data_IF_951059369345
#
_entry.id   IF_951059369345
#
_cell.length_a   1.000
_cell.length_b   1.000
_cell.length_c   1.000
_cell.angle_alpha   90.00
_cell.angle_beta   90.00
_cell.angle_gamma   90.00
#
_symmetry.space_group_name_H-M   'P 1'
#
loop_
_entity.id
_entity.type
_entity.pdbx_description
1 polymer ?
#
# COMPACT_ATOMS: atom_id res chain seq x y z
N UNK A 1 -48.56 40.35 78.82
CA UNK A 1 -48.95 38.70 77.78
C UNK A 1 -49.54 39.54 76.59
N UNK A 2 -48.16 39.87 75.72
CA UNK A 2 -48.02 38.66 74.54
C UNK A 2 -49.26 37.91 73.91
N UNK A 3 -49.24 38.14 72.49
CA UNK A 3 -47.91 38.41 71.55
C UNK A 3 -48.82 38.52 70.29
N UNK A 4 -48.25 39.83 68.93
CA UNK A 4 -48.78 39.83 67.59
C UNK A 4 -48.14 38.32 67.43
N UNK A 5 -48.66 38.53 66.21
CA UNK A 5 -47.93 37.17 65.03
C UNK A 5 -49.32 36.97 64.00
N UNK A 6 -49.51 36.99 62.66
CA UNK A 6 -48.29 37.52 61.46
C UNK A 6 -48.61 37.07 60.32
N UNK A 7 -49.09 37.76 59.37
CA UNK A 7 -49.45 36.86 58.05
C UNK A 7 -48.42 36.06 57.37
N UNK A 8 -48.81 35.13 56.64
CA UNK A 8 -47.72 34.30 56.36
C UNK A 8 -48.54 34.06 54.46
N UNK A 9 -47.99 34.54 53.82
CA UNK A 9 -48.39 34.41 52.44
C UNK A 9 -47.52 33.70 51.69
N UNK A 10 -47.88 31.88 51.11
CA UNK A 10 -46.94 31.48 50.61
C UNK A 10 -47.01 31.73 49.25
N UNK A 11 -45.64 32.45 48.72
CA UNK A 11 -45.28 32.68 48.06
C UNK A 11 -44.79 31.22 46.84
N UNK A 12 -45.18 30.99 46.04
CA UNK A 12 -45.30 29.57 45.03
C UNK A 12 -44.52 29.77 43.70
N UNK A 13 -43.02 29.80 44.32
CA UNK A 13 -42.10 30.68 43.14
C UNK A 13 -42.00 29.10 41.89
N UNK A 14 -42.53 29.52 40.61
CA UNK A 14 -42.80 28.51 39.61
C UNK A 14 -41.39 28.64 39.16
N UNK A 15 -40.55 27.09 39.09
CA UNK A 15 -39.02 28.01 38.53
C UNK A 15 -38.79 27.20 36.83
N UNK A 16 -39.25 28.17 36.27
CA UNK A 16 -39.13 27.95 34.58
C UNK A 16 -37.82 27.26 34.37
N UNK A 17 -37.94 26.17 34.57
CA UNK A 17 -36.63 25.71 33.80
C UNK A 17 -37.01 25.45 31.88
N UNK A 18 -35.66 26.46 31.57
CA UNK A 18 -35.88 27.53 30.02
C UNK A 18 -34.67 26.03 29.48
N UNK A 19 -35.46 24.86 28.88
CA UNK A 19 -34.95 24.50 27.77
C UNK A 19 -33.99 24.93 26.71
N UNK A 20 -32.78 25.25 26.71
CA UNK A 20 -32.05 25.73 25.98
C UNK A 20 -31.86 24.53 24.63
N UNK A 21 -33.41 24.70 24.12
CA UNK A 21 -33.52 24.10 22.57
C UNK A 21 -32.77 24.38 21.42
N UNK A 22 -31.60 23.99 21.34
CA UNK A 22 -30.68 24.48 19.75
C UNK A 22 -31.66 24.59 19.11
N UNK A 23 -31.18 25.90 18.04
CA UNK A 23 -32.41 26.43 17.12
C UNK A 23 -32.18 25.14 16.03
N UNK A 24 -33.70 25.26 15.30
CA UNK A 24 -33.53 23.93 14.25
C UNK A 24 -32.92 23.92 13.00
N UNK A 25 -31.37 23.26 12.67
CA UNK A 25 -30.87 23.55 11.28
C UNK A 25 -31.75 23.40 10.50
N UNK A 26 -31.11 24.48 9.31
CA UNK A 26 -31.94 24.94 8.38
C UNK A 26 -31.50 23.19 7.11
N UNK A 27 -32.85 23.22 7.20
CA UNK A 27 -32.67 21.64 6.21
C UNK A 27 -32.16 21.61 4.83
N UNK A 28 -31.88 22.68 4.44
CA UNK A 28 -30.74 23.02 2.99
C UNK A 28 -29.24 22.63 3.88
N UNK A 29 -29.30 22.82 4.89
CA UNK A 29 -27.95 22.36 5.24
C UNK A 29 -27.96 21.15 5.23
N UNK A 30 -28.74 20.72 6.30
CA UNK A 30 -28.78 19.35 6.68
C UNK A 30 -28.40 18.50 5.25
N UNK A 31 -29.54 18.84 4.01
CA UNK A 31 -29.58 18.19 2.95
C UNK A 31 -28.35 18.03 2.27
N UNK A 32 -27.41 19.16 2.24
CA UNK A 32 -25.92 19.05 1.57
C UNK A 32 -24.65 18.67 2.68
N UNK A 33 -24.88 18.34 3.65
CA UNK A 33 -24.13 18.00 4.74
C UNK A 33 -24.26 16.21 4.26
N UNK A 34 -25.43 15.96 4.48
CA UNK A 34 -25.83 14.01 4.22
C UNK A 34 -25.63 14.14 2.43
N UNK A 35 -25.38 15.32 1.39
CA UNK A 35 -25.31 14.77 0.25
C UNK A 35 -23.50 14.71 0.14
N UNK A 36 -22.79 15.54 1.05
CA UNK A 36 -20.86 15.82 0.95
C UNK A 36 -20.77 14.34 1.42
N UNK A 37 -21.56 13.51 2.83
CA UNK A 37 -21.22 12.17 3.21
C UNK A 37 -21.33 11.18 2.26
N UNK A 38 -22.56 11.66 1.51
CA UNK A 38 -22.65 10.19 0.76
C UNK A 38 -21.83 9.87 -1.09
N UNK A 39 -21.23 11.94 -0.84
CA UNK A 39 -20.31 11.20 -2.17
C UNK A 39 -19.03 10.91 -1.92
N UNK A 40 -18.88 11.33 -0.61
CA UNK A 40 -17.09 10.93 0.19
C UNK A 40 -17.26 9.26 0.30
N UNK A 41 -18.46 8.70 1.10
CA UNK A 41 -18.68 6.89 1.11
C UNK A 41 -18.54 6.79 -0.32
N UNK A 42 -19.10 7.04 -1.41
CA UNK A 42 -19.07 6.85 -2.65
C UNK A 42 -17.21 6.91 -3.43
N UNK A 43 -16.94 7.97 -2.77
CA UNK A 43 -15.35 8.05 -3.82
C UNK A 43 -14.25 7.24 -2.93
N UNK A 44 -14.51 7.02 -1.80
CA UNK A 44 -13.55 5.61 -0.91
C UNK A 44 -13.89 4.67 -1.27
N UNK A 45 -15.50 4.24 -1.55
CA UNK A 45 -16.01 2.95 -2.33
C UNK A 45 -15.20 2.65 -3.34
N UNK A 46 -15.51 3.41 -3.99
CA UNK A 46 -14.88 3.50 -5.81
C UNK A 46 -13.36 3.37 -5.50
N UNK A 47 -12.93 4.11 -4.93
CA UNK A 47 -11.52 3.79 -4.75
C UNK A 47 -10.56 2.58 -4.37
N UNK A 48 -11.42 1.80 -3.23
CA UNK A 48 -11.56 0.51 -2.44
C UNK A 48 -11.57 -0.68 -3.50
N UNK A 49 -12.53 -0.33 -4.73
CA UNK A 49 -13.12 -1.09 -5.51
C UNK A 49 -11.88 -1.21 -6.58
N UNK A 50 -11.61 0.32 -6.95
CA UNK A 50 -9.88 0.29 -7.76
C UNK A 50 -8.94 -0.39 -7.33
N UNK A 51 -8.69 -0.07 -6.05
CA UNK A 51 -7.26 -1.16 -5.63
C UNK A 51 -7.44 -2.33 -5.50
N UNK A 52 -8.95 -2.86 -4.96
CA UNK A 52 -9.21 -4.61 -5.32
C UNK A 52 -8.77 -5.19 -6.51
N UNK A 53 -9.38 -4.16 -7.74
CA UNK A 53 -9.13 -4.66 -9.36
C UNK A 53 -7.47 -4.70 -9.59
N UNK A 54 -6.72 -3.41 -8.94
CA UNK A 54 -5.61 -3.47 -9.04
C UNK A 54 -4.39 -4.48 -8.15
N UNK A 55 -4.92 -5.08 -7.36
CA UNK A 55 -4.58 -6.60 -6.48
C UNK A 55 -4.37 -7.52 -7.26
N UNK A 56 -5.54 -7.84 -8.14
CA UNK A 56 -6.00 -9.19 -8.39
C UNK A 56 -6.00 -8.89 -9.91
N UNK A 57 -5.42 -8.29 -10.59
CA UNK A 57 -4.95 -8.47 -11.99
C UNK A 57 -4.18 -9.18 -12.39
N UNK A 58 -4.14 -9.87 -13.32
CA UNK A 58 -3.08 -11.12 -13.64
C UNK A 58 -1.74 -10.94 -13.52
N UNK A 59 -1.31 -9.96 -13.19
CA UNK A 59 -0.05 -9.25 -13.42
C UNK A 59 0.13 -8.40 -12.25
N UNK A 60 -0.62 -8.42 -11.13
CA UNK A 60 -1.07 -7.42 -10.12
C UNK A 60 -0.22 -8.45 -8.63
N UNK A 61 0.25 -7.72 -7.52
CA UNK A 61 0.88 -8.11 -6.47
C UNK A 61 0.57 -9.32 -6.19
N UNK A 62 -0.68 -9.65 -5.89
CA UNK A 62 -1.10 -11.48 -5.63
C UNK A 62 -1.08 -12.62 -6.59
N UNK A 63 0.37 -12.31 -7.70
CA UNK A 63 0.85 -13.10 -9.12
C UNK A 63 2.24 -13.39 -8.63
N UNK A 64 2.76 -12.89 -7.37
CA UNK A 64 4.04 -13.36 -6.85
C UNK A 64 4.29 -14.11 -6.50
N UNK A 65 4.85 -15.37 -6.78
CA UNK A 65 5.28 -16.92 -6.50
C UNK A 65 6.55 -17.07 -6.41
N UNK A 66 7.60 -16.36 -6.34
CA UNK A 66 9.04 -16.32 -6.45
C UNK A 66 9.79 -14.93 -6.25
N UNK A 67 11.11 -14.68 -5.69
CA UNK A 67 12.08 -13.81 -5.64
C UNK A 67 13.32 -15.08 -5.66
N UNK A 68 14.10 -15.13 -6.72
CA UNK A 68 15.31 -15.36 -7.15
C UNK A 68 15.99 -15.13 -7.32
N UNK A 69 17.83 -14.68 -6.54
CA UNK A 69 18.69 -13.91 -6.60
C UNK A 69 19.11 -14.77 -7.57
N UNK A 70 20.16 -13.86 -8.47
CA UNK A 70 21.24 -14.38 -9.35
C UNK A 70 22.47 -14.11 -9.02
N UNK A 71 23.36 -14.81 -9.00
CA UNK A 71 24.54 -14.50 -8.65
C UNK A 71 25.51 -14.10 -10.16
N UNK A 72 26.74 -13.15 -10.42
CA UNK A 72 27.21 -13.21 -11.63
C UNK A 72 27.94 -14.45 -12.03
N UNK A 73 27.92 -14.78 -13.15
CA UNK A 73 27.53 -16.13 -14.12
C UNK A 73 26.58 -16.45 -15.04
N UNK A 74 26.32 -18.04 -15.17
CA UNK A 74 25.20 -18.33 -15.96
C UNK A 74 24.91 -19.45 -15.27
N UNK A 75 23.08 -18.95 -14.85
CA UNK A 75 22.29 -20.09 -14.18
C UNK A 75 21.14 -20.56 -14.58
N UNK A 76 20.59 -22.03 -14.91
CA UNK A 76 19.78 -22.23 -15.96
C UNK A 76 18.21 -22.35 -14.67
N UNK A 77 17.25 -21.69 -15.23
CA UNK A 77 16.10 -21.38 -14.95
C UNK A 77 15.08 -22.09 -14.97
N UNK A 78 14.16 -22.93 -14.68
CA UNK A 78 12.78 -23.32 -14.61
C UNK A 78 12.45 -24.26 -13.46
N UNK A 79 11.67 -25.28 -13.51
CA UNK A 79 10.40 -25.73 -12.79
C UNK A 79 11.13 -27.39 -11.91
N UNK A 80 12.35 -27.74 -13.32
CA UNK A 80 13.21 -29.08 -12.61
C UNK A 80 14.07 -29.09 -11.68
N UNK A 81 14.60 -30.16 -11.68
CA UNK A 81 15.28 -30.33 -9.72
C UNK A 81 16.47 -29.71 -10.35
N UNK A 82 16.94 -30.05 -11.84
CA UNK A 82 18.15 -29.78 -12.31
C UNK A 82 18.83 -28.16 -12.31
N UNK A 83 17.99 -27.75 -12.39
CA UNK A 83 17.82 -25.75 -12.15
C UNK A 83 18.82 -25.59 -11.46
N UNK A 84 19.65 -24.12 -11.32
CA UNK A 84 20.38 -23.36 -10.99
C UNK A 84 19.36 -22.80 -10.12
N UNK A 85 18.35 -22.16 -10.74
CA UNK A 85 17.60 -21.63 -10.46
C UNK A 85 16.04 -21.96 -10.79
N UNK A 86 15.44 -22.79 -9.61
CA UNK A 86 14.44 -23.43 -9.85
C UNK A 86 13.15 -22.50 -9.23
N UNK A 87 11.97 -22.55 -9.87
CA UNK A 87 10.97 -21.77 -10.25
C UNK A 87 10.06 -22.54 -9.25
N UNK A 88 8.59 -22.18 -8.98
CA UNK A 88 7.60 -22.52 -8.50
C UNK A 88 6.35 -23.20 -9.57
N UNK A 89 6.95 -22.62 -10.65
CA UNK A 89 6.22 -23.26 -11.87
C UNK A 89 6.62 -22.65 -13.06
N UNK A 90 6.16 -23.22 -13.72
CA UNK A 90 6.42 -23.20 -15.85
C UNK A 90 7.08 -24.77 -16.11
N UNK A 91 7.55 -24.92 -17.17
CA UNK A 91 8.27 -25.88 -17.80
C UNK A 91 9.91 -26.36 -17.05
N UNK A 92 10.07 -27.83 -17.10
CA UNK A 92 11.12 -27.99 -16.31
C UNK A 92 12.34 -26.84 -16.47
N UNK A 93 12.65 -26.38 -18.21
CA UNK A 93 13.86 -26.10 -18.65
C UNK A 93 13.21 -24.57 -19.53
N UNK A 94 13.04 -23.61 -18.93
CA UNK A 94 12.58 -22.71 -19.51
C UNK A 94 13.79 -21.57 -20.32
N UNK A 95 15.47 -21.73 -19.59
CA UNK A 95 16.84 -21.21 -20.47
C UNK A 95 17.42 -21.11 -19.49
N UNK A 96 18.51 -20.07 -19.69
CA UNK A 96 19.74 -19.62 -19.39
C UNK A 96 19.55 -18.20 -18.62
N UNK A 97 19.74 -17.92 -17.69
CA UNK A 97 20.40 -15.91 -17.48
C UNK A 97 21.78 -15.99 -17.10
N UNK A 98 22.40 -14.89 -17.65
CA UNK A 98 23.38 -14.61 -17.81
C UNK A 98 23.93 -13.02 -17.18
N UNK A 99 24.84 -13.50 -16.40
CA UNK A 99 24.74 -11.77 -15.28
C UNK A 99 26.40 -11.52 -15.28
N UNK A 100 26.93 -10.66 -16.48
CA UNK A 100 28.47 -10.02 -16.53
C UNK A 100 28.68 -9.92 -15.19
N UNK A 101 29.49 -9.49 -15.23
CA UNK A 101 30.74 -8.51 -14.53
C UNK A 101 30.14 -7.02 -13.89
N UNK A 102 29.85 -6.68 -15.22
CA UNK A 102 29.64 -4.86 -15.41
C UNK A 102 28.00 -4.80 -15.63
N UNK A 103 27.56 -6.05 -14.85
CA UNK A 103 26.15 -6.00 -14.77
C UNK A 103 24.89 -5.87 -15.74
N UNK A 104 25.46 -6.24 -17.25
CA UNK A 104 24.37 -6.84 -17.91
C UNK A 104 24.13 -8.03 -17.86
N UNK A 105 22.78 -8.32 -18.00
CA UNK A 105 21.49 -9.42 -17.43
C UNK A 105 21.25 -10.35 -19.05
N UNK A 106 21.82 -11.16 -19.50
CA UNK A 106 21.07 -11.72 -20.94
C UNK A 106 20.33 -12.78 -20.66
N UNK A 107 19.36 -13.10 -20.89
CA UNK A 107 19.10 -14.35 -21.30
C UNK A 107 18.42 -15.13 -22.72
N UNK A 108 18.87 -16.45 -22.45
CA UNK A 108 18.52 -17.40 -23.73
C UNK A 108 17.79 -18.50 -23.30
N UNK A 109 16.47 -18.25 -24.27
CA UNK A 109 15.79 -19.63 -24.09
C UNK A 109 16.43 -21.01 -24.35
N UNK A 110 15.22 -21.51 -23.77
CA UNK A 110 15.25 -23.12 -24.04
C UNK A 110 15.14 -23.17 -24.97
N UNK A 111 16.19 -24.52 -26.42
CA UNK A 111 15.28 -24.52 -27.87
C UNK A 111 13.95 -25.74 -27.51
N UNK A 112 12.80 -25.16 -28.23
CA UNK A 112 11.41 -25.61 -28.39
C UNK A 112 10.51 -24.97 -26.67
N UNK A 113 11.05 -24.40 -26.12
CA UNK A 113 10.22 -24.33 -25.23
C UNK A 113 9.29 -22.68 -26.00
N UNK A 114 8.08 -22.71 -25.33
CA UNK A 114 6.97 -21.76 -25.49
C UNK A 114 7.61 -20.48 -24.56
N UNK A 115 8.35 -19.67 -25.29
CA UNK A 115 9.02 -18.29 -24.72
C UNK A 115 8.81 -17.22 -25.01
N UNK A 116 8.08 -16.56 -24.61
CA UNK A 116 7.57 -15.03 -24.76
C UNK A 116 8.37 -14.22 -24.45
N UNK A 117 9.06 -13.13 -25.21
CA UNK A 117 9.57 -11.92 -24.93
C UNK A 117 8.95 -10.89 -25.14
N UNK A 118 8.89 -9.95 -23.76
CA UNK A 118 7.74 -8.60 -23.96
C UNK A 118 6.46 -8.82 -24.49
N UNK A 119 5.65 -10.03 -24.49
CA UNK A 119 4.50 -11.08 -24.84
C UNK A 119 4.98 -11.62 -26.92
N UNK A 120 5.97 -11.70 -27.23
CA UNK A 120 6.69 -11.67 -28.47
C UNK A 120 7.02 -12.72 -28.36
N UNK A 121 7.01 -14.19 -29.39
CA UNK A 121 7.84 -15.34 -29.17
C UNK A 121 9.28 -14.98 -29.16
N UNK A 122 10.02 -15.53 -28.50
CA UNK A 122 11.92 -15.38 -27.95
C UNK A 122 12.47 -15.84 -29.54
N UNK A 123 13.26 -15.09 -30.10
CA UNK A 123 14.22 -15.27 -31.52
C UNK A 123 15.23 -15.36 -31.35
N UNK A 124 15.63 -15.85 -29.60
CA UNK A 124 17.11 -15.98 -29.34
C UNK A 124 17.48 -15.60 -27.91
N UNK A 125 18.37 -15.15 -28.00
CA UNK A 125 19.72 -14.48 -26.59
C UNK A 125 18.99 -12.65 -26.50
N UNK A 126 18.80 -12.61 -25.43
CA UNK A 126 17.99 -11.47 -25.42
C UNK A 126 18.76 -10.76 -24.25
N UNK A 127 19.14 -9.18 -24.47
CA UNK A 127 18.98 -8.90 -22.78
C UNK A 127 17.87 -8.07 -22.07
N UNK A 128 17.85 -8.20 -20.89
CA UNK A 128 17.23 -7.92 -19.56
C UNK A 128 17.18 -6.94 -19.42
N UNK A 129 16.62 -5.61 -19.37
CA UNK A 129 16.31 -4.29 -18.27
C UNK A 129 15.86 -5.02 -17.50
N UNK A 130 16.33 -4.48 -16.16
CA UNK A 130 16.11 -4.69 -14.88
C UNK A 130 14.89 -3.87 -14.45
N UNK A 131 14.30 -3.32 -13.61
CA UNK A 131 13.15 -2.77 -12.91
C UNK A 131 13.95 -1.49 -12.87
N UNK A 132 15.34 -1.16 -11.89
CA UNK A 132 15.67 -0.19 -11.79
C UNK A 132 16.44 0.64 -12.72
N UNK A 133 16.50 -0.03 -13.89
CA UNK A 133 17.14 0.35 -15.19
C UNK A 133 15.98 1.13 -16.29
N UNK A 134 15.28 0.92 -16.03
CA UNK A 134 13.82 1.30 -16.96
C UNK A 134 12.76 0.12 -16.73
N UNK A 135 12.00 0.36 -18.09
CA UNK A 135 11.38 -0.25 -18.41
C UNK A 135 11.52 -1.73 -18.09
N UNK A 136 11.05 -2.89 -16.95
CA UNK A 136 12.08 -3.69 -16.95
C UNK A 136 11.34 -5.55 -18.33
N UNK A 137 12.16 -6.10 -18.65
CA UNK A 137 12.11 -6.97 -19.82
C UNK A 137 11.08 -8.24 -19.38
N UNK A 138 9.89 -8.77 -19.60
CA UNK A 138 9.26 -9.67 -19.10
C UNK A 138 9.61 -10.67 -19.90
N UNK A 139 9.97 -11.61 -19.21
CA UNK A 139 9.64 -12.97 -19.90
C UNK A 139 9.24 -14.05 -19.49
N UNK A 140 8.00 -14.03 -20.57
CA UNK A 140 6.81 -15.15 -20.44
C UNK A 140 6.99 -16.93 -20.66
N UNK A 141 6.15 -17.19 -20.06
CA UNK A 141 6.18 -18.42 -20.44
C UNK A 141 4.75 -19.48 -20.08
N UNK A 142 3.94 -20.80 -20.05
CA UNK A 142 3.27 -21.17 -20.21
C UNK A 142 2.16 -20.26 -21.10
N UNK A 143 2.28 -20.12 -22.32
CA UNK A 143 1.11 -19.29 -22.89
C UNK A 143 0.59 -17.58 -22.19
N UNK A 144 2.03 -17.36 -21.45
CA UNK A 144 2.05 -15.99 -21.14
C UNK A 144 1.21 -16.03 -19.82
N UNK A 145 0.97 -16.85 -18.72
CA UNK A 145 -0.05 -17.06 -17.86
C UNK A 145 1.26 -16.91 -16.53
N UNK A 146 2.62 -17.19 -16.89
CA UNK A 146 3.86 -16.91 -15.92
C UNK A 146 4.69 -16.42 -16.76
N UNK A 147 5.47 -15.60 -15.70
CA UNK A 147 6.55 -14.75 -16.47
C UNK A 147 7.23 -14.56 -15.42
N UNK A 148 8.74 -14.22 -15.38
CA UNK A 148 9.54 -13.30 -14.47
C UNK A 148 10.34 -11.66 -14.99
N UNK A 149 10.55 -10.98 -14.12
CA UNK A 149 11.68 -10.13 -14.58
C UNK A 149 12.60 -9.87 -13.81
N UNK A 150 13.65 -9.29 -14.67
CA UNK A 150 14.87 -8.90 -13.80
C UNK A 150 14.65 -7.40 -12.83
N UNK A 151 14.70 -7.87 -11.44
CA UNK A 151 14.83 -6.37 -10.69
C UNK A 151 16.22 -6.66 -9.72
N UNK A 152 16.53 -5.05 -9.39
CA UNK A 152 17.90 -4.81 -8.80
C UNK A 152 17.60 -4.10 -7.31
N UNK A 153 18.52 -4.59 -6.22
CA UNK A 153 17.81 -4.27 -4.93
C UNK A 153 19.48 -4.11 -4.20
N UNK A 154 20.04 -2.85 -3.98
CA UNK A 154 20.97 -3.19 -2.96
C UNK A 154 22.51 -3.57 -4.05
N UNK A 155 22.58 -2.96 -5.83
CA UNK A 155 23.43 -3.99 -6.36
C UNK A 155 23.36 -5.06 -7.10
N UNK A 156 22.46 -6.09 -6.38
CA UNK A 156 22.27 -6.84 -6.88
C UNK A 156 20.70 -7.55 -7.79
N UNK A 157 21.52 -8.47 -8.20
CA UNK A 157 19.97 -8.72 -9.53
C UNK A 157 19.44 -9.97 -8.97
N UNK A 158 17.95 -9.97 -8.79
CA UNK A 158 17.17 -11.30 -8.68
C UNK A 158 15.86 -11.63 -9.86
N UNK A 159 15.29 -12.24 -10.05
CA UNK A 159 14.28 -13.03 -11.19
C UNK A 159 13.26 -12.80 -10.04
N UNK A 160 12.35 -12.14 -9.99
CA UNK A 160 10.74 -12.21 -9.51
C UNK A 160 10.05 -12.28 -10.73
N UNK A 161 9.16 -13.34 -10.02
CA UNK A 161 8.35 -14.71 -10.68
C UNK A 161 7.19 -14.40 -10.25
N UNK A 162 6.23 -14.45 -11.22
CA UNK A 162 4.60 -14.25 -11.35
C UNK A 162 4.08 -15.21 -11.64
N UNK A 163 2.97 -16.09 -12.06
CA UNK A 163 2.20 -16.90 -11.97
C UNK A 163 0.43 -16.44 -11.69
N UNK A 164 0.01 -16.03 -12.91
CA UNK A 164 -1.36 -16.11 -13.42
C UNK A 164 -2.65 -16.95 -13.14
N UNK A 165 -2.25 -17.66 -12.15
CA UNK A 165 -2.87 -19.05 -12.20
C UNK A 165 -2.69 -19.33 -10.42
N UNK A 166 -1.56 -18.13 -10.12
CA UNK A 166 -1.23 -18.33 -8.68
C UNK A 166 -2.32 -18.88 -7.37
N UNK A 167 -2.65 -19.82 -6.51
CA UNK A 167 -3.89 -19.52 -5.71
C UNK A 167 -3.96 -18.49 -4.53
N UNK A 168 -2.58 -17.74 -4.20
CA UNK A 168 -2.77 -16.79 -3.39
C UNK A 168 -3.55 -15.19 -4.10
N UNK A 169 -4.20 -15.13 -5.76
CA UNK A 169 -5.01 -14.39 -6.54
C UNK A 169 -6.04 -15.47 -6.79
N UNK A 170 -6.04 -16.62 -6.97
CA UNK A 170 -7.54 -17.03 -7.59
C UNK A 170 -8.11 -17.40 -6.54
N UNK A 171 -7.49 -17.89 -5.16
CA UNK A 171 -8.41 -17.96 -3.83
C UNK A 171 -8.92 -16.43 -3.14
N UNK A 172 -8.25 -15.52 -3.70
CA UNK A 172 -8.24 -14.25 -2.62
C UNK A 172 -9.47 -13.90 -2.19
N UNK A 173 -9.49 -14.19 -0.41
CA UNK A 173 -10.64 -13.96 0.44
C UNK A 173 -11.11 -12.36 0.33
N UNK A 174 -9.90 -11.04 0.11
CA UNK A 174 -10.43 -9.67 -0.19
C UNK A 174 -9.61 -9.26 1.16
N UNK A 175 -9.50 -7.93 1.37
CA UNK A 175 -8.90 -7.15 2.05
C UNK A 175 -10.23 -6.98 3.04
N UNK A 176 -10.75 -6.89 4.31
CA UNK A 176 -11.23 -6.07 5.32
C UNK A 176 -10.48 -5.22 5.38
N UNK A 177 -11.64 -3.83 5.61
CA UNK A 177 -11.43 -2.42 5.61
C UNK A 177 -12.17 -2.25 7.21
N UNK A 178 -11.12 -0.77 7.64
CA UNK A 178 -12.39 -0.36 8.86
C UNK A 178 -13.48 0.66 8.54
N UNK A 179 -14.80 0.88 9.26
CA UNK A 179 -15.47 1.83 8.45
C UNK A 179 -14.66 3.16 7.69
N UNK A 180 -15.66 3.92 6.85
CA UNK A 180 -15.56 4.74 6.05
C UNK A 180 -15.90 6.00 7.12
N UNK A 181 -14.37 6.64 8.28
CA UNK A 181 -14.66 7.89 9.47
C UNK A 181 -14.04 9.10 8.66
N UNK A 182 -14.95 9.96 8.28
CA UNK A 182 -14.36 11.18 7.60
C UNK A 182 -13.34 11.98 8.57
N UNK A 183 -13.49 11.66 10.15
CA UNK A 183 -12.31 11.97 11.15
C UNK A 183 -11.06 11.72 10.66
N UNK A 184 -10.99 10.78 9.75
CA UNK A 184 -9.49 10.29 9.63
C UNK A 184 -8.61 10.75 7.91
N UNK A 185 -10.11 12.19 7.50
CA UNK A 185 -9.68 13.00 6.43
C UNK A 185 -9.18 14.25 6.73
N UNK A 186 -7.64 14.63 6.55
CA UNK A 186 -7.62 15.92 7.32
C UNK A 186 -6.60 16.63 5.96
N UNK A 187 -7.25 17.78 6.49
CA UNK A 187 -6.22 19.04 5.02
C UNK A 187 -5.05 19.05 6.27
N UNK A 188 -3.84 18.95 5.80
CA UNK A 188 -2.25 18.55 6.20
C UNK A 188 -1.60 19.46 5.42
N UNK A 189 -0.47 20.25 6.01
CA UNK A 189 0.17 21.65 5.89
C UNK A 189 1.40 20.72 5.31
N UNK A 190 1.67 20.93 4.18
CA UNK A 190 3.02 20.36 3.56
C UNK A 190 4.37 21.59 3.49
N UNK A 191 5.40 21.29 4.19
CA UNK A 191 6.52 21.57 4.39
C UNK A 191 7.66 21.08 3.54
N UNK A 192 8.25 22.02 2.71
CA UNK A 192 9.31 21.19 1.03
C UNK A 192 10.65 21.41 2.05
N UNK A 193 11.16 20.20 1.66
CA UNK A 193 12.62 20.05 1.86
C UNK A 193 13.58 20.78 1.14
N UNK A 194 15.02 21.29 0.66
CA UNK A 194 15.73 21.68 -0.18
C UNK A 194 14.98 21.10 -1.44
N UNK A 195 15.68 21.08 -2.83
CA UNK A 195 15.45 20.30 -3.35
C UNK A 195 16.69 19.37 -3.90
N UNK A 196 16.48 18.22 -3.97
CA UNK A 196 17.57 17.22 -4.17
C UNK A 196 17.72 16.72 -2.62
N UNK A 197 17.22 16.81 -1.23
CA UNK A 197 16.42 16.35 -0.60
C UNK A 197 16.83 15.07 -0.66
N UNK A 198 16.99 13.89 0.31
CA UNK A 198 16.81 12.36 0.21
C UNK A 198 16.89 11.72 1.46
N UNK A 199 15.98 10.78 1.74
CA UNK A 199 15.88 10.04 3.03
C UNK A 199 16.14 8.75 2.55
N UNK A 200 16.80 8.05 3.98
CA UNK A 200 17.48 6.82 4.15
C UNK A 200 15.91 6.22 4.59
N UNK A 201 15.56 4.74 3.31
CA UNK A 201 14.28 4.03 3.59
C UNK A 201 14.67 2.57 3.74
N UNK A 202 14.66 1.67 4.86
CA UNK A 202 15.32 0.67 5.43
C UNK A 202 14.10 0.09 4.42
N UNK A 203 14.07 -1.42 3.53
CA UNK A 203 13.47 -1.89 3.02
C UNK A 203 13.51 -3.20 3.73
N UNK A 204 12.01 -4.11 3.41
CA UNK A 204 11.86 -6.10 4.30
C UNK A 204 12.58 -6.47 4.23
N UNK A 205 14.08 -6.89 3.50
CA UNK A 205 15.05 -6.96 3.08
C UNK A 205 16.01 -6.91 4.05
N UNK A 206 15.49 -5.96 5.22
CA UNK A 206 16.73 -4.82 5.45
C UNK A 206 17.94 -4.15 4.79
N UNK A 207 17.68 -3.90 3.29
CA UNK A 207 18.22 -3.22 2.93
C UNK A 207 18.37 -1.85 2.89
N UNK A 208 19.03 -0.56 3.11
CA UNK A 208 19.14 0.81 2.84
C UNK A 208 19.12 1.13 1.18
N UNK A 209 18.13 2.06 1.12
CA UNK A 209 17.82 2.62 0.20
C UNK A 209 17.53 4.34 -0.31
N UNK A 210 18.26 5.04 -0.77
CA UNK A 210 18.40 6.39 -0.96
C UNK A 210 16.88 6.89 -1.75
N UNK A 211 15.70 7.18 -1.30
CA UNK A 211 14.82 7.73 -1.85
C UNK A 211 14.19 9.30 -1.74
N UNK A 212 13.66 9.99 -2.96
CA UNK A 212 13.75 11.33 -2.67
C UNK A 212 12.41 11.91 -1.64
N UNK A 213 13.04 12.43 -1.50
CA UNK A 213 12.07 13.56 0.23
C UNK A 213 11.56 14.81 0.09
N UNK A 214 10.67 14.85 -0.93
CA UNK A 214 9.95 16.47 -1.28
C UNK A 214 9.58 17.14 -0.17
N UNK A 215 9.52 16.60 1.14
CA UNK A 215 8.69 17.57 2.08
C UNK A 215 8.05 16.76 3.10
N UNK A 216 7.93 17.52 4.37
CA UNK A 216 7.17 16.89 5.07
C UNK A 216 5.21 16.94 5.20
N UNK A 217 4.33 15.99 5.56
CA UNK A 217 2.92 16.48 5.89
C UNK A 217 2.56 16.93 7.49
N UNK A 218 2.14 17.25 7.64
CA UNK A 218 1.96 17.91 8.85
C UNK A 218 0.16 17.76 9.10
N UNK A 219 -0.52 17.36 9.99
CA UNK A 219 -2.12 17.38 10.39
C UNK A 219 -1.83 17.31 12.15
N UNK A 220 -3.47 17.50 12.12
CA UNK A 220 -3.84 17.56 13.78
C UNK A 220 -4.86 16.84 13.88
N UNK A 221 -4.66 16.09 15.10
CA UNK A 221 -5.86 15.28 15.53
C UNK A 221 -5.98 15.36 17.10
N UNK A 222 -7.37 15.87 17.97
CA UNK A 222 -7.49 15.67 19.00
C UNK A 222 -6.58 16.72 19.71
N UNK A 223 -5.95 17.69 19.10
CA UNK A 223 -4.93 18.95 19.75
C UNK A 223 -3.76 18.74 19.85
N UNK A 224 -3.49 17.60 19.50
CA UNK A 224 -1.73 16.66 18.84
C UNK A 224 -1.47 16.97 17.54
N UNK A 225 -0.69 17.54 17.32
CA UNK A 225 -0.10 17.54 15.87
C UNK A 225 1.10 16.39 15.31
N UNK A 226 0.82 15.91 14.44
CA UNK A 226 1.62 14.85 13.97
C UNK A 226 2.16 14.77 12.58
N UNK A 227 3.16 14.65 12.34
CA UNK A 227 4.17 15.27 11.07
C UNK A 227 4.76 13.14 10.50
N UNK A 228 4.49 13.51 9.17
CA UNK A 228 4.78 12.31 7.89
C UNK A 228 6.27 13.13 7.03
N UNK A 229 7.10 12.45 6.90
CA UNK A 229 8.40 12.15 5.68
C UNK A 229 7.41 11.73 4.64
N UNK A 230 7.61 12.28 3.78
CA UNK A 230 6.66 11.86 2.52
C UNK A 230 8.23 11.43 1.30
N UNK A 231 7.72 10.52 0.38
CA UNK A 231 8.67 10.13 -0.38
C UNK A 231 8.06 10.42 -1.99
N UNK A 232 8.69 10.76 -3.25
CA UNK A 232 8.11 10.86 -3.83
C UNK A 232 9.06 9.56 -4.97
N UNK A 233 8.47 9.22 -5.34
CA UNK A 233 8.47 8.10 -6.46
C UNK A 233 8.25 8.19 -8.17
N UNK A 234 8.72 9.34 -8.03
CA UNK A 234 8.41 9.84 -9.88
C UNK A 234 7.10 10.51 -10.72
N UNK A 235 5.93 9.74 -9.85
CA UNK A 235 4.77 9.56 -9.72
C UNK A 235 4.07 11.13 -9.56
N UNK A 236 4.28 11.88 -9.09
CA UNK A 236 3.97 13.32 -8.55
C UNK A 236 2.73 13.25 -7.84
N UNK A 237 3.09 12.25 -6.87
CA UNK A 237 2.64 12.25 -5.88
C UNK A 237 3.20 12.08 -4.36
N UNK A 238 2.90 12.18 -3.33
CA UNK A 238 3.23 12.33 -1.86
C UNK A 238 2.72 10.70 -1.03
N UNK A 239 3.77 9.84 -1.42
CA UNK A 239 3.83 8.32 -0.83
C UNK A 239 4.23 8.91 0.73
N UNK A 240 3.54 8.40 1.25
CA UNK A 240 3.80 8.25 2.99
C UNK A 240 3.16 6.57 3.24
N UNK A 241 4.68 6.58 3.77
CA UNK A 241 4.87 5.05 4.42
C UNK A 241 4.84 4.97 6.07
N UNK A 242 3.71 4.62 6.41
CA UNK A 242 3.25 4.52 8.31
C UNK A 242 3.34 3.72 8.57
N UNK A 243 3.13 3.67 9.65
CA UNK A 243 2.94 2.57 11.01
C UNK A 243 2.20 3.26 12.36
N UNK A 244 1.11 3.12 12.49
CA UNK A 244 0.44 3.36 13.71
C UNK A 244 0.00 2.06 15.35
N UNK A 245 -0.65 3.16 16.17
CA UNK A 245 -1.04 2.22 17.17
C UNK A 245 -1.78 0.93 16.54
N UNK A 246 -2.73 0.71 15.73
CA UNK A 246 -3.08 -0.32 15.13
C UNK A 246 -2.77 -1.64 14.50
N UNK A 247 -0.87 -0.63 14.04
CA UNK A 247 -0.07 -2.02 13.50
C UNK A 247 0.19 -2.93 14.43
N UNK A 248 -0.12 -4.32 14.08
CA UNK A 248 0.24 -5.61 14.74
C UNK A 248 -1.11 -6.08 15.13
N UNK A 249 -2.07 -5.28 15.36
CA UNK A 249 -3.19 -6.23 16.29
C UNK A 249 -4.66 -5.87 15.06
N UNK A 250 -4.59 -4.81 14.44
CA UNK A 250 -6.27 -4.63 13.41
C UNK A 250 -5.62 -4.86 12.14
N UNK A 251 -3.78 -3.61 11.94
CA UNK A 251 -4.06 -3.57 10.50
C UNK A 251 -2.30 -4.26 10.29
N UNK A 252 -1.99 -4.32 9.37
CA UNK A 252 -0.39 -4.98 8.77
C UNK A 252 0.37 -4.70 10.24
N UNK A 253 1.23 -5.29 9.99
CA UNK A 253 2.50 -5.23 11.18
C UNK A 253 3.51 -4.13 10.64
N UNK A 254 3.91 -4.24 9.34
CA UNK A 254 5.11 -3.79 8.94
C UNK A 254 4.50 -2.32 8.61
N UNK A 255 3.77 -1.67 7.86
CA UNK A 255 3.50 -1.02 7.36
C UNK A 255 1.76 -0.65 6.86
N UNK A 256 1.43 0.33 6.46
CA UNK A 256 0.16 0.89 5.67
C UNK A 256 0.92 1.69 4.91
N UNK A 257 0.60 1.72 3.21
CA UNK A 257 0.74 3.01 2.13
C UNK A 257 -0.68 3.92 1.89
N UNK A 258 0.16 5.26 1.84
CA UNK A 258 -1.30 6.28 1.53
C UNK A 258 -0.35 7.08 0.42
N UNK A 259 -1.05 7.72 -0.43
CA UNK A 259 -0.48 8.13 -2.00
C UNK A 259 -1.78 9.41 -1.27
N UNK A 260 -0.66 10.90 -1.36
CA UNK A 260 -2.06 12.55 -1.21
C UNK A 260 -1.43 12.81 -2.53
N UNK A 261 -1.99 13.76 -2.47
CA UNK A 261 -0.99 15.15 -3.89
C UNK A 261 -0.07 15.66 -3.56
N UNK A 262 0.46 16.50 -4.18
CA UNK A 262 1.75 17.95 -4.32
C UNK A 262 -0.03 18.66 -3.31
N UNK A 263 0.95 19.62 -2.76
CA UNK A 263 0.05 21.03 -1.89
C UNK A 263 -0.69 21.68 -2.95
N UNK A 264 -1.62 22.05 -2.57
CA UNK A 264 -2.22 23.10 -3.33
C UNK A 264 -1.27 24.88 -3.43
N UNK A 265 -1.92 26.14 -3.59
CA UNK A 265 -1.20 27.46 -3.83
C UNK A 265 -1.12 27.40 -2.40
N UNK A 266 -1.77 27.37 -1.51
CA UNK A 266 -2.24 27.60 -0.11
C UNK A 266 -0.91 26.64 0.75
N UNK A 267 -0.23 25.98 0.17
CA UNK A 267 0.53 25.04 0.49
C UNK A 267 -0.03 24.02 1.46
N UNK A 268 -1.22 23.54 1.34
CA UNK A 268 -1.67 22.06 1.91
C UNK A 268 -2.17 21.10 0.67
N UNK A 269 -2.20 20.36 1.53
CA UNK A 269 -2.96 18.46 0.43
C UNK A 269 -3.62 18.00 1.85
N UNK A 270 -4.31 17.23 1.05
CA UNK A 270 -5.86 15.58 1.67
C UNK A 270 -4.52 14.46 2.36
N UNK A 271 -4.53 14.29 3.52
CA UNK A 271 -3.89 12.92 3.78
C UNK A 271 -5.29 12.33 4.37
N UNK A 272 -5.82 11.46 3.67
CA UNK A 272 -6.96 10.57 3.79
C UNK A 272 -6.64 9.06 4.33
N UNK A 273 -6.75 8.82 5.53
CA UNK A 273 -6.16 7.71 6.20
C UNK A 273 -7.76 6.04 5.61
N UNK A 274 -8.51 6.71 5.64
CA UNK A 274 -9.71 5.79 4.65
C UNK A 274 -8.81 5.08 2.73
N UNK A 275 -8.12 5.77 2.51
CA UNK A 275 -7.27 5.29 1.57
C UNK A 275 -5.89 4.94 1.90
N UNK A 276 -6.04 4.92 3.31
CA UNK A 276 -4.41 3.88 3.83
C UNK A 276 -4.80 2.42 3.19
N UNK A 277 -3.68 1.66 2.96
CA UNK A 277 -3.59 0.33 2.30
C UNK A 277 -2.63 -0.68 2.76
N UNK A 278 -2.84 -1.98 2.50
CA UNK A 278 -1.73 -2.59 3.13
C UNK A 278 -0.32 -2.89 1.47
N UNK A 279 0.77 -2.76 2.40
CA UNK A 279 1.71 -2.95 1.13
C UNK A 279 1.84 -4.26 0.32
N UNK A 280 2.31 -4.63 -0.56
CA UNK A 280 2.91 -6.06 -1.37
C UNK A 280 2.85 -6.70 -0.13
N UNK A 281 4.12 -6.27 0.73
CA UNK A 281 4.81 -7.42 1.38
C UNK A 281 3.53 -7.87 2.59
N UNK A 282 2.26 -7.23 2.65
CA UNK A 282 1.68 -7.95 3.27
C UNK A 282 0.46 -9.10 2.89
N UNK A 283 0.55 -9.61 1.69
CA UNK A 283 0.17 -10.65 0.63
C UNK A 283 1.34 -11.68 0.49
N UNK A 284 2.64 -11.31 0.02
CA UNK A 284 3.68 -11.93 -0.79
C UNK A 284 4.71 -11.72 0.13
N UNK A 285 5.46 -12.89 0.37
CA UNK A 285 7.14 -12.62 1.26
C UNK A 285 7.99 -12.72 -0.13
N UNK A 286 7.70 -12.25 -1.71
CA UNK A 286 8.52 -12.03 -2.98
C UNK A 286 8.55 -10.42 -3.08
N UNK A 287 7.96 -9.82 -2.12
CA UNK A 287 8.35 -8.39 -2.48
C UNK A 287 9.13 -7.64 -1.76
N UNK A 288 9.34 -6.32 -2.13
CA UNK A 288 10.72 -5.19 -1.82
C UNK A 288 9.90 -4.30 -0.80
N UNK A 289 9.25 -4.36 -0.08
CA UNK A 289 8.62 -2.91 0.98
C UNK A 289 9.25 -1.94 1.05
N UNK A 290 9.12 -0.76 1.10
CA UNK A 290 9.59 0.01 1.97
C UNK A 290 9.18 0.09 3.49
N UNK A 291 9.89 0.11 4.55
CA UNK A 291 9.63 0.22 5.87
C UNK A 291 9.43 1.78 6.34
N UNK A 292 8.24 2.25 6.99
CA UNK A 292 8.09 3.69 7.82
C UNK A 292 9.62 4.13 7.92
N UNK A 293 10.01 5.30 8.03
CA UNK A 293 10.86 5.87 8.67
C UNK A 293 10.70 6.62 10.19
N UNK A 294 11.09 6.78 10.96
CA UNK A 294 10.68 7.03 12.10
C UNK A 294 10.15 8.08 13.12
N UNK A 295 10.18 9.06 11.63
CA UNK A 295 8.77 10.11 11.74
C UNK A 295 7.76 9.79 11.64
N UNK A 296 7.06 8.63 10.77
CA UNK A 296 6.38 7.77 10.40
C UNK A 296 5.88 7.07 10.95
N UNK A 297 6.44 6.62 12.07
CA UNK A 297 5.58 5.59 13.38
C UNK A 297 4.76 6.75 14.54
N UNK A 298 3.74 6.58 13.86
CA UNK A 298 2.61 7.69 15.08
C UNK A 298 1.94 7.08 16.28
N UNK A 299 2.21 7.88 17.07
CA UNK A 299 1.63 7.78 18.17
C UNK A 299 -0.03 8.10 18.34
N UNK A 300 -0.77 7.43 16.72
CA UNK A 300 -1.99 7.62 17.71
C UNK A 300 -3.00 5.96 16.76
N UNK A 301 -3.98 6.03 16.93
CA UNK A 301 -4.71 4.87 16.68
C UNK A 301 -5.30 5.07 15.12
N UNK A 302 -5.02 4.84 14.07
CA UNK A 302 -5.74 5.09 12.89
C UNK A 302 -7.01 4.07 11.91
N UNK A 303 -7.70 3.82 12.97
CA UNK A 303 -8.87 2.95 12.83
C UNK A 303 -9.83 3.54 11.52
N UNK A 304 -9.22 3.91 10.17
CA UNK A 304 -9.48 3.78 8.77
C UNK A 304 -8.25 3.30 8.04
N UNK A 305 -9.03 3.09 6.79
CA UNK A 305 -8.28 2.06 5.59
C UNK A 305 -8.18 0.77 5.47
N UNK A 306 -7.23 0.13 5.09
CA UNK A 306 -7.32 -0.96 5.18
C UNK A 306 -6.90 -1.73 6.49
N UNK A 307 -7.45 -3.11 6.75
CA UNK A 307 -7.00 -3.75 8.08
C UNK A 307 -6.22 -4.95 8.02
N UNK A 308 -5.87 -5.72 8.44
CA UNK A 308 -4.72 -6.69 8.04
C UNK A 308 -5.18 -8.25 7.38
N UNK A 309 -4.76 -8.34 6.15
CA UNK A 309 -4.93 -9.09 5.34
C UNK A 309 -5.94 -10.77 5.45
N UNK A 310 -6.85 -11.05 5.15
CA UNK A 310 -7.27 -12.41 5.69
C UNK A 310 -6.24 -13.52 5.04
N UNK A 311 -5.70 -14.66 5.87
CA UNK A 311 -4.73 -15.59 5.20
C UNK A 311 -6.01 -16.26 4.41
N UNK A 312 -5.35 -16.95 3.59
CA UNK A 312 -6.25 -17.74 2.53
C UNK A 312 -6.62 -19.21 3.75
N UNK A 313 -7.72 -19.41 3.76
CA UNK A 313 -7.76 -21.10 4.82
C UNK A 313 -6.90 -22.04 4.36
N UNK A 314 -5.89 -22.19 5.27
CA UNK A 314 -5.32 -23.60 5.61
C UNK A 314 -5.77 -24.77 4.58
N UNK A 315 -5.75 -24.79 3.27
CA UNK A 315 -6.32 -26.50 2.48
C UNK A 315 -5.54 -27.21 3.99
N UNK A 316 -6.54 -27.74 4.25
CA UNK A 316 -6.55 -29.00 5.21
C UNK A 316 -5.66 -30.11 4.30
N UNK A 317 -4.32 -30.45 4.10
CA UNK A 317 -3.58 -31.46 3.69
C UNK A 317 -3.99 -32.23 4.01
N UNK A 318 -4.86 -33.62 3.20
CA UNK A 318 -5.57 -34.89 3.44
C UNK A 318 -3.89 -35.34 3.34
N UNK A 319 -3.35 -35.87 4.36
CA UNK A 319 -2.36 -36.82 4.63
C UNK A 319 -2.52 -38.18 3.22
#
# INVERSE_FOLDING_TARGET
MKLSNLTMTVILASAMLTACAEPPVDPAIEAAAKAQKTAYQKEISDWRAGRLQRLTKPDGWLSLVGMHWVDVGTTRVGAGEDNGTRLAAGPPHIGEVSVSRDGVVEFTPEPGADILIDGQPAAGKVKLIADADGTPTVVGFNKGDASFIVIKRGGKYALRVRDALAPTRTAFPGIPSFDIDPAFRFKARFTAHPPGHKIEIVNILSMVEPMDNPGTVTFEKDGKSYTLEAVDEGDHRLFLIYADRTSGHESYAAARFLYAEYPDVGGMTVVDFNQGYNPPCAFSAFSTCPMPPPRNRLDLAITAGEKKPLKPAATAATN
#
